data_IF_360304087929
#
_entry.id   IF_360304087929
#
_cell.length_a   1.000
_cell.length_b   1.000
_cell.length_c   1.000
_cell.angle_alpha   90.00
_cell.angle_beta   90.00
_cell.angle_gamma   90.00
#
_symmetry.space_group_name_H-M   'P 1'
#
loop_
_entity.id
_entity.type
_entity.pdbx_description
1 polymer ?
#
# COMPACT_ATOMS: atom_id res chain seq x y z
N UNK A 1 7.57 -2.67 28.00
CA UNK A 1 8.18 -1.62 27.55
C UNK A 1 8.02 -1.10 26.47
N UNK A 2 7.69 -0.29 25.36
CA UNK A 2 8.06 -0.14 24.06
C UNK A 2 8.89 0.85 24.02
N UNK A 3 10.01 0.75 24.23
CA UNK A 3 11.69 1.74 23.66
C UNK A 3 11.25 2.74 22.70
N UNK A 4 10.90 4.15 23.79
CA UNK A 4 10.18 5.21 22.44
C UNK A 4 10.99 5.81 21.31
N UNK A 5 11.23 4.72 20.00
CA UNK A 5 11.71 4.95 19.19
C UNK A 5 10.69 4.63 18.14
N UNK A 6 10.20 5.30 17.39
CA UNK A 6 9.17 5.42 15.95
C UNK A 6 10.06 4.12 15.20
N UNK A 7 9.14 3.09 14.99
CA UNK A 7 9.27 1.90 13.79
C UNK A 7 8.12 1.94 13.06
N UNK A 8 8.27 2.61 11.66
CA UNK A 8 7.29 2.91 10.96
C UNK A 8 7.46 1.74 10.17
N UNK A 9 5.45 1.73 9.38
CA UNK A 9 5.76 0.73 8.19
C UNK A 9 6.01 2.02 7.21
N UNK A 10 6.56 1.30 5.66
CA UNK A 10 7.10 1.67 4.61
C UNK A 10 6.01 1.52 3.66
N UNK A 11 4.83 2.64 3.46
CA UNK A 11 4.21 2.51 1.80
C UNK A 11 4.77 3.29 1.14
N UNK A 12 5.10 2.38 -0.35
CA UNK A 12 5.45 2.60 -1.35
C UNK A 12 4.53 2.81 -2.59
N UNK A 13 3.57 3.93 -3.00
CA UNK A 13 2.74 3.69 -3.95
C UNK A 13 3.70 3.99 -5.20
N UNK A 14 3.42 2.80 -6.47
CA UNK A 14 4.05 2.97 -7.61
C UNK A 14 3.23 3.66 -8.89
N UNK A 15 3.58 3.87 -10.22
CA UNK A 15 2.30 4.11 -11.05
C UNK A 15 1.92 3.18 -11.35
N UNK A 16 1.44 2.57 -11.11
CA UNK A 16 0.12 1.65 -11.22
C UNK A 16 -1.43 2.47 -10.90
N UNK A 17 -2.30 2.04 -11.83
CA UNK A 17 -3.71 2.56 -11.13
C UNK A 17 -4.08 1.75 -9.96
N UNK A 18 -4.97 2.09 -9.07
CA UNK A 18 -5.08 1.68 -8.06
C UNK A 18 -5.09 2.54 -6.82
N UNK A 19 -5.02 4.08 -6.89
CA UNK A 19 -4.83 5.04 -5.77
C UNK A 19 -6.00 4.88 -4.15
N UNK A 20 -7.10 4.34 -5.00
CA UNK A 20 -7.69 3.93 -3.24
C UNK A 20 -7.20 2.86 -2.70
N UNK A 21 -6.78 1.89 -3.46
CA UNK A 21 -5.74 0.77 -2.51
C UNK A 21 -5.00 0.82 -1.47
N UNK A 22 -4.04 2.11 -1.88
CA UNK A 22 -3.32 2.64 -1.39
C UNK A 22 -3.63 3.79 -0.07
N UNK A 23 -4.72 4.86 -0.48
CA UNK A 23 -5.33 5.48 0.43
C UNK A 23 -6.34 4.79 1.60
N UNK A 24 -6.53 3.26 1.41
CA UNK A 24 -7.33 2.94 2.18
C UNK A 24 -6.63 1.85 3.18
N UNK A 25 -5.06 1.89 2.51
CA UNK A 25 -4.30 0.97 3.52
C UNK A 25 -3.40 1.95 4.48
N UNK A 26 -2.75 3.17 4.05
CA UNK A 26 -2.35 4.43 5.17
C UNK A 26 -3.69 4.95 5.93
N UNK A 27 -5.07 4.54 5.66
CA UNK A 27 -5.84 4.91 6.83
C UNK A 27 -5.84 4.08 7.49
N UNK A 28 -5.51 2.88 7.30
CA UNK A 28 -5.92 2.03 8.34
C UNK A 28 -5.01 1.62 9.21
N UNK A 29 -3.61 1.54 8.47
CA UNK A 29 -2.37 1.98 9.54
C UNK A 29 -2.52 2.72 10.45
N UNK A 30 -2.68 3.85 9.89
CA UNK A 30 -3.26 5.37 11.48
C UNK A 30 -4.02 5.38 12.35
N UNK A 31 -5.40 4.48 11.47
CA UNK A 31 -6.40 3.85 12.38
C UNK A 31 -5.54 2.72 13.83
N UNK A 32 -4.93 1.90 13.12
CA UNK A 32 -4.24 1.02 13.90
C UNK A 32 -2.77 1.73 14.93
N UNK A 33 -3.33 3.43 14.95
CA UNK A 33 -1.85 3.51 15.57
C UNK A 33 -0.64 3.57 15.01
N UNK A 34 -0.01 3.13 13.95
CA UNK A 34 1.10 2.72 13.43
C UNK A 34 1.74 4.16 12.59
N UNK A 35 3.47 4.41 12.89
CA UNK A 35 4.10 5.02 12.54
C UNK A 35 4.20 4.67 10.92
N UNK A 36 3.91 5.91 9.88
CA UNK A 36 3.94 5.41 8.19
C UNK A 36 5.14 6.22 7.72
N UNK A 37 6.21 5.78 7.08
CA UNK A 37 6.73 6.44 6.42
C UNK A 37 6.49 6.13 4.80
N UNK A 38 6.03 7.55 4.27
CA UNK A 38 5.36 7.70 3.04
C UNK A 38 6.46 7.66 2.04
N UNK A 39 6.93 6.74 0.92
CA UNK A 39 7.49 7.20 -0.63
C UNK A 39 6.04 7.71 -1.88
N UNK A 40 6.18 8.37 -2.40
CA UNK A 40 5.05 8.56 -3.75
C UNK A 40 5.88 8.38 -4.97
N UNK A 41 6.56 7.49 -5.82
CA UNK A 41 6.78 7.21 -7.02
C UNK A 41 6.85 9.09 -7.58
N UNK A 42 7.51 9.18 -8.52
CA UNK A 42 7.47 10.37 -10.39
C UNK A 42 6.21 9.70 -10.70
N UNK A 43 6.14 8.04 -11.08
CA UNK A 43 4.95 8.01 -12.05
C UNK A 43 3.54 7.85 -11.63
N UNK A 44 3.39 7.49 -10.14
CA UNK A 44 2.32 7.43 -8.91
C UNK A 44 1.90 8.75 -9.05
N UNK A 45 2.51 10.21 -9.40
CA UNK A 45 1.75 11.40 -9.43
C UNK A 45 0.98 11.90 -10.55
N UNK A 46 1.25 10.77 -11.40
CA UNK A 46 0.61 11.19 -12.34
C UNK A 46 -0.88 10.37 -12.50
N UNK A 47 -0.92 8.53 -11.99
CA UNK A 47 -2.19 8.11 -11.49
C UNK A 47 -2.74 8.60 -10.82
N UNK A 48 -2.42 8.98 -9.46
CA UNK A 48 -3.21 9.63 -8.50
C UNK A 48 -3.55 11.22 -9.00
N UNK A 49 -3.44 11.85 -9.93
CA UNK A 49 -3.79 13.02 -10.86
C UNK A 49 -5.19 12.31 -11.45
N UNK A 50 -4.70 11.34 -11.88
CA UNK A 50 -5.59 10.69 -13.48
C UNK A 50 -6.78 10.46 -12.68
N UNK A 51 -6.88 9.68 -11.38
CA UNK A 51 -7.96 9.12 -10.77
C UNK A 51 -8.41 10.19 -9.57
N UNK A 52 -8.11 10.59 -9.19
CA UNK A 52 -8.94 11.87 -8.20
C UNK A 52 -8.72 12.91 -7.81
N UNK A 53 -7.94 13.45 -9.53
CA UNK A 53 -7.85 15.14 -9.87
C UNK A 53 -6.85 15.32 -8.79
N UNK A 54 -6.29 15.17 -7.64
CA UNK A 54 -5.23 15.44 -6.96
C UNK A 54 -3.86 15.36 -7.27
N UNK A 55 -3.19 16.19 -7.29
CA UNK A 55 -1.63 16.32 -7.05
C UNK A 55 -0.68 16.40 -5.96
N UNK A 56 0.13 15.33 -6.40
CA UNK A 56 0.59 15.34 -4.86
C UNK A 56 2.55 15.98 -5.65
N UNK A 57 2.66 16.78 -4.33
CA UNK A 57 3.69 18.19 -4.69
C UNK A 57 4.62 17.97 -3.80
N UNK A 58 6.11 17.98 -3.56
CA UNK A 58 7.06 17.28 -2.27
C UNK A 58 6.76 18.60 -1.11
N UNK A 59 6.98 19.68 -1.67
CA UNK A 59 6.75 21.12 -0.78
C UNK A 59 5.46 20.86 -0.20
N UNK A 60 3.82 20.44 -0.83
CA UNK A 60 2.82 20.36 0.17
C UNK A 60 2.23 18.77 -0.02
N UNK A 61 3.27 18.17 0.86
CA UNK A 61 2.87 16.48 0.31
C UNK A 61 1.82 16.73 1.37
N UNK A 62 1.92 17.81 2.52
CA UNK A 62 0.60 17.25 4.17
C UNK A 62 -0.85 17.36 3.60
N UNK A 63 -0.88 18.65 2.69
CA UNK A 63 -2.11 19.19 2.03
C UNK A 63 -2.65 17.98 1.47
N UNK A 64 -1.80 17.71 0.34
CA UNK A 64 -2.16 16.92 -0.99
C UNK A 64 -2.53 15.34 -0.05
N UNK A 65 -1.46 14.83 0.79
CA UNK A 65 -1.91 13.43 1.49
C UNK A 65 -3.22 13.82 2.09
N UNK A 66 -3.57 14.68 2.79
CA UNK A 66 -4.91 14.76 3.58
C UNK A 66 -6.02 14.77 2.74
N UNK A 67 -6.00 15.42 1.40
CA UNK A 67 -6.88 15.80 0.81
C UNK A 67 -7.58 14.40 -0.10
N UNK A 68 -6.14 13.54 -0.59
CA UNK A 68 -6.49 12.11 -0.64
C UNK A 68 -6.73 10.99 -0.03
N UNK A 69 -6.05 11.08 1.36
CA UNK A 69 -7.03 10.20 2.16
C UNK A 69 -7.99 10.89 2.53
N UNK A 70 -8.80 11.66 2.50
CA UNK A 70 -10.21 12.36 2.36
C UNK A 70 -11.22 11.41 1.55
N UNK A 71 -10.86 11.27 0.46
CA UNK A 71 -11.86 10.67 -0.40
C UNK A 71 -11.81 9.12 -0.41
N UNK A 72 -13.27 8.58 -1.09
CA UNK A 72 -12.81 7.14 -1.47
C UNK A 72 -13.03 6.59 -2.54
N UNK A 73 -13.46 5.74 -2.81
CA UNK A 73 -12.87 4.87 -4.10
C UNK A 73 -14.24 5.35 -5.49
N UNK A 74 -15.04 6.33 -4.99
CA UNK A 74 -15.93 6.95 -5.81
C UNK A 74 -15.37 8.25 -6.28
N UNK A 75 -14.24 8.53 -5.55
CA UNK A 75 -13.77 9.82 -5.58
C UNK A 75 -14.29 11.50 -5.01
N UNK A 76 -15.25 10.55 -3.75
CA UNK A 76 -16.41 11.89 -3.09
C UNK A 76 -15.44 11.96 -1.46
N UNK A 77 -15.38 12.62 -0.96
CA UNK A 77 -15.23 12.99 0.26
C UNK A 77 -15.99 11.80 1.51
N UNK A 78 -15.60 10.78 1.81
CA UNK A 78 -16.12 9.73 2.46
C UNK A 78 -15.29 9.82 3.95
N UNK A 79 -14.38 9.72 4.52
CA UNK A 79 -13.25 9.98 5.03
C UNK A 79 -12.93 11.77 5.79
N UNK A 80 -13.17 11.75 7.74
CA UNK A 80 -12.69 12.88 8.06
C UNK A 80 -11.13 12.94 7.44
N UNK A 81 -10.75 14.38 7.77
CA UNK A 81 -8.90 14.29 7.29
C UNK A 81 -8.26 13.80 8.22
N UNK A 82 -7.36 12.82 7.12
CA UNK A 82 -6.10 12.16 8.39
C UNK A 82 -5.57 12.89 9.59
N UNK A 83 -5.11 12.50 10.59
CA UNK A 83 -3.99 13.03 11.68
C UNK A 83 -2.68 12.90 10.56
N UNK A 84 -1.72 13.27 10.33
CA UNK A 84 -0.47 13.62 9.81
C UNK A 84 0.29 13.22 10.54
N UNK A 85 0.63 13.34 11.80
CA UNK A 85 1.24 13.54 12.99
C UNK A 85 2.41 12.62 13.58
N UNK A 86 1.96 11.42 12.67
CA UNK A 86 3.01 10.04 12.66
C UNK A 86 3.53 9.67 11.42
N UNK A 87 3.54 10.42 10.33
CA UNK A 87 3.73 10.46 9.10
C UNK A 87 4.87 10.92 8.24
N UNK A 88 5.61 10.34 8.02
CA UNK A 88 6.80 11.11 7.11
C UNK A 88 6.75 10.85 5.90
N UNK A 89 6.92 12.04 5.30
CA UNK A 89 7.19 11.68 3.24
C UNK A 89 8.63 11.63 3.26
N UNK A 90 9.09 11.33 2.21
CA UNK A 90 10.33 10.59 1.60
C UNK A 90 10.36 10.91 0.16
N UNK A 91 10.81 11.69 -0.35
CA UNK A 91 10.52 12.04 -2.08
C UNK A 91 11.61 11.18 -2.39
N UNK A 92 10.78 10.60 -3.42
CA UNK A 92 11.20 9.05 -4.72
C UNK A 92 12.67 9.27 -5.31
N UNK A 93 13.59 10.55 -4.91
CA UNK A 93 15.00 10.90 -5.62
C UNK A 93 15.51 10.90 -4.36
N UNK A 94 15.01 11.27 -3.45
CA UNK A 94 16.03 10.87 -2.17
C UNK A 94 16.59 9.86 -1.67
N UNK A 95 17.59 9.15 -2.49
CA UNK A 95 18.15 8.08 -2.03
C UNK A 95 19.45 7.88 -0.44
N UNK A 96 19.07 9.64 -0.29
CA UNK A 96 20.22 9.89 1.41
C UNK A 96 18.86 9.55 2.72
N UNK A 97 17.67 9.34 2.46
CA UNK A 97 16.65 8.91 2.73
C UNK A 97 16.63 8.14 4.53
N UNK A 98 15.98 8.15 5.70
CA UNK A 98 16.79 6.87 6.60
C UNK A 98 16.60 5.75 6.45
N UNK A 99 14.92 5.46 5.27
CA UNK A 99 14.47 4.05 4.79
C UNK A 99 15.43 3.25 3.99
N UNK A 100 16.64 4.26 3.13
CA UNK A 100 17.95 3.78 2.18
C UNK A 100 18.70 2.97 3.33
N UNK A 101 18.28 2.49 4.12
CA UNK A 101 19.99 2.30 4.94
C UNK A 101 19.13 0.98 5.43
N UNK A 102 19.67 -0.28 6.15
CA UNK A 102 19.21 -1.24 6.96
C UNK A 102 19.46 -0.87 8.67
N UNK A 103 20.07 0.00 8.93
CA UNK A 103 20.26 0.57 10.07
C UNK A 103 18.52 1.10 10.28
N UNK A 104 18.29 1.79 9.51
CA UNK A 104 16.67 2.66 9.58
C UNK A 104 15.54 1.17 10.26
N UNK A 105 14.99 1.61 11.78
CA UNK A 105 14.43 1.02 11.94
C UNK A 105 12.93 0.58 11.59
N UNK A 106 12.39 0.49 10.39
CA UNK A 106 11.39 0.29 10.14
C UNK A 106 10.84 -1.30 9.77
N UNK A 107 10.03 -1.62 10.46
CA UNK A 107 8.85 -2.58 10.62
C UNK A 107 9.01 -3.45 9.18
N UNK A 108 8.89 -2.84 8.16
CA UNK A 108 8.29 -3.61 7.00
C UNK A 108 7.97 -2.47 5.93
N UNK A 109 8.03 -3.01 4.55
CA UNK A 109 7.46 -2.13 3.39
C UNK A 109 6.37 -2.62 2.86
N UNK A 110 4.92 -1.97 2.58
CA UNK A 110 4.15 -2.20 1.81
C UNK A 110 3.95 -1.30 0.26
N UNK A 111 4.43 -2.01 -0.77
CA UNK A 111 3.80 -1.38 -2.03
C UNK A 111 2.61 -1.91 -2.43
N UNK A 112 2.03 -0.33 -2.63
CA UNK A 112 0.26 -0.30 -3.37
C UNK A 112 0.07 1.07 -3.70
N UNK A 113 -0.41 0.99 -5.01
CA UNK A 113 -0.48 -0.34 -5.97
C UNK A 113 1.15 -0.68 -6.38
N UNK A 114 1.24 -1.58 -6.64
CA UNK A 114 2.95 -2.29 -7.47
C UNK A 114 2.85 -2.15 -8.92
N UNK A 115 3.33 -1.06 -9.60
CA UNK A 115 3.41 -1.60 -10.98
C UNK A 115 4.59 -2.42 -11.88
N UNK A 116 4.11 -3.03 -12.89
CA UNK A 116 5.04 -3.86 -13.60
C UNK A 116 6.83 -3.54 -13.36
N UNK A 117 6.96 -2.46 -13.74
CA UNK A 117 7.98 -1.32 -14.32
C UNK A 117 8.59 -1.73 -11.89
N UNK A 118 7.63 -1.44 -11.23
CA UNK A 118 8.07 -1.39 -9.87
C UNK A 118 8.78 -2.70 -9.94
N UNK A 119 7.52 -3.73 -9.82
CA UNK A 119 7.93 -5.47 -9.40
C UNK A 119 9.05 -5.87 -10.35
N UNK A 120 9.78 -5.62 -11.60
CA UNK A 120 11.10 -5.68 -12.19
C UNK A 120 12.75 -5.33 -12.35
N UNK A 121 11.83 -3.76 -11.21
CA UNK A 121 13.31 -3.13 -10.42
C UNK A 121 13.50 -3.36 -9.78
N UNK A 122 12.16 -3.85 -8.54
CA UNK A 122 12.67 -4.66 -6.90
C UNK A 122 13.40 -6.64 -7.37
N UNK A 123 12.67 -7.25 -8.21
CA UNK A 123 13.08 -8.26 -8.57
C UNK A 123 14.88 -8.55 -9.10
N UNK A 124 14.50 -7.51 -9.88
CA UNK A 124 16.32 -6.91 -10.37
C UNK A 124 17.49 -6.61 -9.70
N UNK A 125 16.64 -6.19 -8.48
CA UNK A 125 17.44 -5.42 -7.39
C UNK A 125 18.17 -4.27 -7.95
N UNK A 126 17.70 -3.16 -8.88
CA UNK A 126 17.84 -2.17 -9.52
C UNK A 126 18.24 -0.95 -8.32
N UNK A 127 17.56 -1.11 -7.46
CA UNK A 127 17.21 0.23 -6.69
C UNK A 127 17.53 1.73 -7.10
N UNK A 128 16.57 1.93 -8.74
CA UNK A 128 17.00 3.34 -9.33
C UNK A 128 16.01 4.20 -8.26
N UNK A 129 15.32 4.07 -7.56
CA UNK A 129 14.79 5.25 -7.07
C UNK A 129 14.57 4.76 -5.23
N UNK A 130 14.15 5.76 -4.93
CA UNK A 130 13.52 5.38 -2.88
C UNK A 130 12.64 4.32 -2.75
N UNK A 131 11.31 4.06 -3.67
CA UNK A 131 10.69 3.01 -3.20
C UNK A 131 11.62 1.41 -4.13
N UNK A 132 12.21 1.71 -4.91
CA UNK A 132 13.59 0.12 -5.27
C UNK A 132 14.08 0.04 -4.14
N UNK A 133 14.90 1.04 -4.17
CA UNK A 133 15.98 1.25 -2.51
C UNK A 133 15.66 0.81 -1.21
N UNK A 134 14.32 0.75 -0.89
CA UNK A 134 13.90 0.69 0.47
C UNK A 134 13.25 -1.01 0.34
N UNK A 135 12.36 -1.30 -0.41
CA UNK A 135 12.37 -2.73 -1.25
C UNK A 135 13.30 -3.80 -1.37
N UNK A 136 14.40 -3.03 -1.63
CA UNK A 136 16.13 -4.14 -1.49
C UNK A 136 16.30 -4.11 -0.32
N UNK A 137 16.28 -3.28 0.81
CA UNK A 137 16.39 -2.90 1.85
C UNK A 137 15.59 -3.79 3.30
N UNK A 138 14.43 -3.83 2.66
CA UNK A 138 13.44 -4.06 3.42
C UNK A 138 13.24 -5.86 3.08
N UNK A 139 13.78 -6.81 2.04
CA UNK A 139 14.58 -8.13 1.86
C UNK A 139 15.64 -8.34 2.17
N UNK A 140 16.86 -7.61 2.09
CA UNK A 140 18.31 -8.12 2.70
C UNK A 140 18.27 -7.82 4.24
N UNK A 141 17.09 -7.18 4.38
CA UNK A 141 17.00 -7.32 6.21
C UNK A 141 15.95 -8.42 6.54
N UNK A 142 15.63 -8.89 5.54
CA UNK A 142 14.56 -9.55 6.40
C UNK A 142 13.39 -9.75 6.98
N UNK A 143 12.79 -8.29 6.55
CA UNK A 143 11.81 -7.37 6.68
C UNK A 143 10.73 -8.22 6.12
N UNK A 144 9.23 -8.17 6.46
CA UNK A 144 8.09 -8.37 5.88
C UNK A 144 7.95 -7.30 4.55
N UNK A 145 7.77 -7.67 3.41
CA UNK A 145 7.65 -7.01 1.94
C UNK A 145 6.16 -7.61 1.37
N UNK A 146 5.35 -6.80 1.46
CA UNK A 146 4.11 -6.85 0.48
C UNK A 146 3.70 -6.46 -0.66
N UNK A 147 3.51 -7.08 -1.91
CA UNK A 147 3.70 -6.32 -3.13
C UNK A 147 2.31 -6.34 -3.69
N UNK A 148 1.52 -5.39 -3.74
CA UNK A 148 0.12 -5.05 -4.46
C UNK A 148 0.22 -4.75 -5.60
N UNK A 149 0.47 -6.21 -6.45
CA UNK A 149 0.40 -5.59 -8.01
C UNK A 149 -1.19 -5.74 -8.87
N UNK A 150 -1.32 -4.58 -9.51
CA UNK A 150 -1.71 -4.24 -10.27
C UNK A 150 -2.29 -4.05 -11.63
N UNK A 151 -1.94 -5.12 -12.65
CA UNK A 151 -2.06 -5.38 -13.98
C UNK A 151 -2.90 -6.23 -14.88
N UNK A 152 -3.35 -6.18 -15.72
CA UNK A 152 -3.80 -7.43 -16.51
C UNK A 152 -3.89 -6.85 -17.86
N UNK A 153 -3.85 -7.81 -19.06
CA UNK A 153 -3.21 -9.34 -18.91
C UNK A 153 -1.43 -9.14 -18.19
N UNK A 154 -1.27 -10.39 -17.62
CA UNK A 154 0.20 -10.62 -16.93
C UNK A 154 1.11 -11.38 -18.71
N UNK A 155 1.90 -10.51 -18.75
CA UNK A 155 3.10 -11.15 -19.35
C UNK A 155 4.09 -11.90 -18.97
N UNK A 156 4.14 -13.46 -19.87
CA UNK A 156 5.20 -13.88 -18.93
C UNK A 156 6.52 -13.50 -18.20
N UNK A 157 6.83 -12.38 -18.67
CA UNK A 157 8.21 -11.92 -17.85
C UNK A 157 7.51 -11.39 -17.08
N UNK A 158 6.61 -10.82 -16.66
CA UNK A 158 6.01 -10.25 -15.08
C UNK A 158 5.51 -11.46 -14.34
N UNK A 159 5.48 -12.73 -14.73
CA UNK A 159 5.13 -13.81 -14.10
C UNK A 159 6.14 -14.19 -13.22
N UNK A 160 7.40 -14.21 -14.48
CA UNK A 160 8.89 -14.55 -14.00
C UNK A 160 9.12 -13.76 -12.80
N UNK A 161 8.84 -12.58 -12.49
CA UNK A 161 9.49 -11.45 -11.79
C UNK A 161 8.26 -11.62 -10.52
N UNK A 162 7.09 -11.81 -10.48
CA UNK A 162 6.59 -12.50 -9.38
C UNK A 162 7.15 -13.28 -8.53
N UNK A 163 7.46 -14.57 -9.62
CA UNK A 163 7.91 -16.10 -8.85
C UNK A 163 9.39 -15.47 -8.29
N UNK A 164 9.59 -14.64 -8.39
CA UNK A 164 11.56 -14.27 -8.27
C UNK A 164 11.12 -13.82 -7.01
N UNK A 165 10.06 -12.92 -6.99
CA UNK A 165 9.77 -11.79 -5.73
C UNK A 165 9.12 -12.70 -4.82
N UNK A 166 8.62 -13.48 -4.76
CA UNK A 166 7.89 -14.51 -3.78
C UNK A 166 9.04 -15.38 -3.41
N UNK A 167 10.03 -15.92 -4.30
CA UNK A 167 11.31 -16.90 -3.72
C UNK A 167 11.94 -15.99 -2.77
N UNK A 168 12.12 -14.44 -3.06
CA UNK A 168 12.89 -14.05 -2.43
C UNK A 168 12.36 -13.10 -1.09
N UNK A 169 10.72 -13.87 -0.78
CA UNK A 169 10.36 -14.02 0.79
C UNK A 169 9.48 -12.62 0.48
N UNK A 170 9.16 -12.11 -0.31
CA UNK A 170 8.02 -11.19 -0.71
C UNK A 170 6.83 -11.94 -0.79
N UNK A 171 5.58 -11.30 0.15
CA UNK A 171 4.37 -11.57 -0.29
C UNK A 171 3.87 -10.84 -1.77
N UNK A 172 3.37 -11.96 -2.52
CA UNK A 172 2.94 -10.78 -3.95
C UNK A 172 1.46 -11.40 -3.77
N UNK A 173 0.86 -10.01 -3.91
CA UNK A 173 -0.86 -9.85 -3.86
C UNK A 173 -1.09 -9.27 -4.87
N UNK A 174 -2.06 -9.60 -5.65
CA UNK A 174 -2.72 -9.28 -6.77
C UNK A 174 -3.67 -8.38 -6.08
N UNK A 175 -3.69 -7.19 -6.70
CA UNK A 175 -5.00 -6.45 -7.21
C UNK A 175 -6.58 -6.52 -7.47
N UNK A 176 -6.88 -8.00 -6.71
CA UNK A 176 -7.78 -8.76 -7.47
C UNK A 176 -9.23 -8.86 -6.24
N UNK A 177 -9.86 -7.89 -6.04
CA UNK A 177 -11.06 -8.24 -5.26
C UNK A 177 -11.68 -9.28 -5.04
N UNK A 178 -12.42 -9.53 -3.71
CA UNK A 178 -13.33 -10.92 -3.70
C UNK A 178 -14.60 -10.67 -3.60
N UNK A 179 -15.73 -11.00 -4.08
CA UNK A 179 -16.89 -10.48 -3.68
C UNK A 179 -17.81 -11.20 -3.04
N UNK A 180 -17.02 -12.39 -2.15
CA UNK A 180 -17.55 -13.28 -1.06
C UNK A 180 -17.80 -12.56 0.08
N UNK A 181 -17.30 -11.58 -0.26
CA UNK A 181 -17.00 -10.12 1.59
C UNK A 181 -18.13 -9.70 1.71
N UNK A 182 -19.09 -9.51 0.71
CA UNK A 182 -20.39 -8.80 0.73
C UNK A 182 -20.66 -7.75 -0.09
N UNK A 183 -19.40 -7.51 -0.37
CA UNK A 183 -19.44 -5.88 -1.12
C UNK A 183 -20.45 -5.58 -2.16
N UNK A 184 -21.13 -4.35 -1.63
CA UNK A 184 -22.32 -3.59 -2.13
C UNK A 184 -21.63 -2.41 -2.89
N UNK A 185 -20.54 -1.91 -2.63
CA UNK A 185 -20.28 -0.38 -2.94
C UNK A 185 -19.13 -0.68 -3.73
N UNK A 186 -18.00 0.27 -4.09
CA UNK A 186 -16.96 0.08 -5.12
C UNK A 186 -16.03 0.70 -3.33
N UNK A 187 -15.83 0.72 -2.95
CA UNK A 187 -15.29 0.95 -1.17
C UNK A 187 -14.99 -0.29 -1.42
N UNK A 188 -15.75 -1.16 -0.89
CA UNK A 188 -15.87 -2.27 0.26
C UNK A 188 -14.78 -3.30 -0.73
N UNK A 189 -15.21 -2.90 -2.36
CA UNK A 189 -13.85 -3.85 -3.00
C UNK A 189 -12.65 -3.44 -3.00
N UNK A 190 -12.45 -2.45 -2.57
CA UNK A 190 -10.71 -1.66 -2.30
C UNK A 190 -10.40 -2.21 -1.10
N UNK A 191 -11.90 -1.75 0.15
CA UNK A 191 -11.18 -2.55 1.19
C UNK A 191 -10.85 -3.54 1.34
N UNK A 192 -11.27 -4.93 0.67
CA UNK A 192 -10.98 -5.93 0.91
C UNK A 192 -9.28 -5.96 0.26
N UNK A 193 -8.95 -5.73 -0.74
CA UNK A 193 -7.60 -5.82 -0.89
C UNK A 193 -6.60 -5.62 -0.30
N UNK A 194 -7.02 -3.55 0.40
CA UNK A 194 -6.44 -3.02 1.65
C UNK A 194 -6.52 -3.87 2.56
N UNK A 195 -7.44 -4.36 3.10
CA UNK A 195 -7.16 -5.42 4.28
C UNK A 195 -6.75 -6.76 4.23
N UNK A 196 -6.89 -6.85 2.88
CA UNK A 196 -5.56 -8.68 2.39
C UNK A 196 -3.94 -8.20 2.54
N UNK A 197 -3.78 -6.92 2.36
CA UNK A 197 -2.42 -6.34 2.52
C UNK A 197 -1.70 -6.11 3.72
N UNK A 198 -2.82 -5.92 4.75
CA UNK A 198 -2.60 -5.73 6.42
C UNK A 198 -2.69 -7.08 6.91
N UNK A 199 -3.41 -7.87 6.51
CA UNK A 199 -3.34 -9.25 7.13
C UNK A 199 -1.65 -9.97 6.77
N UNK A 200 -1.48 -9.67 5.71
CA UNK A 200 -0.11 -10.10 5.25
C UNK A 200 0.91 -9.18 6.19
N UNK A 201 0.63 -8.10 6.63
CA UNK A 201 1.53 -7.38 7.48
C UNK A 201 1.66 -7.97 8.81
N UNK A 202 0.70 -8.59 9.09
CA UNK A 202 -0.31 -8.62 10.32
C UNK A 202 -0.29 -7.47 11.12
N UNK A 203 -1.04 -6.76 10.82
CA UNK A 203 -1.78 -5.32 11.10
C UNK A 203 -3.16 -5.46 11.71
N UNK A 204 -3.53 -5.53 12.66
CA UNK A 204 -5.52 -5.72 12.73
C UNK A 204 -5.91 -4.64 12.21
N UNK A 205 -6.91 -5.12 11.23
CA UNK A 205 -7.99 -3.53 11.15
C UNK A 205 -9.66 -4.37 10.95
N UNK A 206 -10.42 -3.59 10.40
CA UNK A 206 -11.96 -3.92 10.58
C UNK A 206 -12.25 -3.54 9.11
N UNK A 207 -11.81 -3.71 8.05
CA UNK A 207 -11.57 -3.25 6.83
C UNK A 207 -12.93 -4.33 6.02
N UNK A 208 -12.80 -5.53 6.15
CA UNK A 208 -13.45 -6.38 5.22
C UNK A 208 -14.35 -7.26 6.57
N UNK A 209 -15.24 -8.31 6.22
CA UNK A 209 -15.85 -9.08 7.03
C UNK A 209 -14.67 -10.04 6.94
N UNK A 210 -14.21 -11.12 7.69
CA UNK A 210 -13.80 -12.26 8.15
C UNK A 210 -14.71 -13.14 7.85
N UNK A 211 -14.25 -14.18 6.88
CA UNK A 211 -14.96 -15.63 6.30
C UNK A 211 -14.70 -16.43 7.79
N UNK A 212 -16.13 -16.92 8.02
CA UNK A 212 -16.37 -17.67 8.93
C UNK A 212 -16.70 -19.47 8.83
N UNK A 213 -16.77 -19.26 7.78
CA UNK A 213 -16.69 -21.10 7.21
C UNK A 213 -18.74 -21.00 6.61
N UNK A 214 -19.53 -20.24 6.71
CA UNK A 214 -20.49 -20.62 6.45
C UNK A 214 -20.82 -19.44 4.95
N UNK A 215 -21.57 -20.80 3.85
CA UNK A 215 -22.26 -19.97 3.09
C UNK A 215 -23.28 -19.11 3.05
N UNK A 216 -23.33 -17.95 1.86
CA UNK A 216 -24.28 -16.84 2.28
C UNK A 216 -24.26 -16.09 3.22
N UNK A 217 -24.11 -15.50 4.31
CA UNK A 217 -24.03 -15.43 5.59
C UNK A 217 -23.71 -14.05 5.24
N UNK A 218 -22.53 -13.58 4.30
CA UNK A 218 -22.26 -12.33 3.78
C UNK A 218 -23.59 -10.99 2.92
N UNK A 219 -24.65 -11.92 2.51
CA UNK A 219 -25.66 -11.87 1.76
C UNK A 219 -27.10 -11.37 2.94
N UNK A 220 -26.69 -12.23 3.80
CA UNK A 220 -28.01 -12.25 4.98
C UNK A 220 -27.92 -11.40 5.69
N UNK A 221 -28.43 -9.94 5.56
CA UNK A 221 -28.64 -8.79 5.94
C UNK A 221 -29.02 -9.28 7.83
N UNK A 222 -28.31 -8.15 8.70
CA UNK A 222 -28.95 -8.32 9.62
C UNK A 222 -30.43 -7.09 9.31
N UNK A 223 -31.59 -7.57 9.64
CA UNK A 223 -32.67 -6.69 9.48
C UNK A 223 -33.60 -6.91 7.90
N UNK A 224 -34.24 -8.72 8.53
CA UNK A 224 -35.70 -8.86 7.71
C UNK A 224 -35.93 -9.38 9.02
#
# INVERSE_FOLDING_TARGET
MNDGKRRPWVVGVSGASGTPYAAAVLRALLDAGESVDIVVSRASRLTLLDETGIKFRDAHWQEDLREWLALGADGKPHFPGARLEDVRYWPAGDLAAGPSSGSYPAKGMLIVPASTACVAGVALGLSKDLLQRVASVTLKERRPLVVAVRETPLSGQSLKQLVALDEAGAVVLPASPAFYAGATHIQDLVDFVAGRVLDAAGVPHRLYRRWKGELGEARSREGD
#
